data_IF_574057452821
#
_entry.id   IF_574057452821
#
_cell.length_a   1.000
_cell.length_b   1.000
_cell.length_c   1.000
_cell.angle_alpha   90.00
_cell.angle_beta   90.00
_cell.angle_gamma   90.00
#
_symmetry.space_group_name_H-M   'P 1'
#
loop_
_entity.id
_entity.type
_entity.pdbx_description
1 polymer ?
#
# COMPACT_ATOMS: atom_id res chain seq x y z
N UNK A 1 -11.51 -11.62 -0.76
CA UNK A 1 -12.04 -10.87 -1.67
C UNK A 1 -11.41 -10.58 -3.33
N UNK A 2 -11.53 -10.78 -4.13
CA UNK A 2 -10.74 -10.75 -5.23
C UNK A 2 -9.78 -9.67 -5.18
N UNK A 3 -8.47 -9.71 -5.71
CA UNK A 3 -7.15 -9.10 -6.29
C UNK A 3 -7.53 -7.56 -6.82
N UNK A 4 -8.25 -7.95 -8.11
CA UNK A 4 -9.20 -7.26 -8.90
C UNK A 4 -10.02 -6.22 -8.02
N UNK A 5 -10.96 -6.65 -7.30
CA UNK A 5 -11.98 -6.04 -6.60
C UNK A 5 -11.26 -5.18 -5.50
N UNK A 6 -10.36 -5.42 -4.78
CA UNK A 6 -9.28 -4.73 -3.80
C UNK A 6 -8.58 -3.58 -5.14
N UNK A 7 -8.11 -3.77 -5.99
CA UNK A 7 -7.83 -3.03 -7.12
C UNK A 7 -8.41 -1.70 -7.20
N UNK A 8 -9.62 -2.40 -7.84
CA UNK A 8 -10.74 -1.19 -8.30
C UNK A 8 -11.12 -0.22 -7.24
N UNK A 9 -11.79 -1.16 -5.92
CA UNK A 9 -11.88 -0.39 -4.73
C UNK A 9 -11.02 1.34 -4.39
N UNK A 10 -9.73 0.97 -4.73
CA UNK A 10 -8.61 1.80 -4.17
C UNK A 10 -8.22 2.60 -5.73
N UNK A 11 -8.66 2.35 -6.81
CA UNK A 11 -8.65 2.99 -8.09
C UNK A 11 -9.47 4.04 -8.25
N UNK A 12 -10.99 3.67 -7.69
CA UNK A 12 -11.55 4.08 -7.35
C UNK A 12 -11.63 5.98 -6.72
N UNK A 13 -11.31 5.55 -5.55
CA UNK A 13 -10.75 6.45 -4.35
C UNK A 13 -9.78 7.22 -5.41
N UNK A 14 -9.29 6.75 -5.62
CA UNK A 14 -7.50 7.44 -6.61
C UNK A 14 -8.41 8.50 -7.45
N UNK A 15 -9.04 7.89 -8.11
CA UNK A 15 -9.66 8.62 -9.05
C UNK A 15 -10.73 9.72 -9.24
N UNK A 16 -11.47 9.51 -7.83
CA UNK A 16 -12.27 10.31 -7.95
C UNK A 16 -11.77 12.24 -6.95
N UNK A 17 -10.43 11.41 -5.79
CA UNK A 17 -9.17 11.92 -5.56
C UNK A 17 -8.99 13.19 -6.47
N UNK A 18 -8.26 12.96 -7.88
CA UNK A 18 -8.03 13.09 -9.03
C UNK A 18 -8.52 14.35 -9.32
N UNK A 19 -9.98 14.03 -9.60
CA UNK A 19 -10.90 14.74 -10.22
C UNK A 19 -11.31 16.43 -9.18
N UNK A 20 -10.66 15.67 -7.86
CA UNK A 20 -11.32 16.57 -6.82
C UNK A 20 -9.93 18.12 -7.00
N UNK A 21 -8.55 17.13 -6.89
CA UNK A 21 -7.59 17.65 -7.62
C UNK A 21 -7.63 18.85 -8.44
N UNK A 22 -7.87 17.81 -9.85
CA UNK A 22 -8.44 19.01 -11.08
C UNK A 22 -9.57 20.38 -10.90
N UNK A 23 -10.41 19.79 -10.20
CA UNK A 23 -11.25 21.19 -10.02
C UNK A 23 -10.39 21.87 -9.25
N UNK A 24 -9.89 21.15 -7.72
CA UNK A 24 -9.10 22.58 -7.11
C UNK A 24 -7.87 23.43 -8.13
N UNK A 25 -7.29 22.91 -8.64
CA UNK A 25 -6.55 23.71 -10.01
C UNK A 25 -7.16 24.33 -10.44
N UNK A 26 -8.64 23.90 -11.15
CA UNK A 26 -9.32 25.24 -12.33
C UNK A 26 -9.95 26.41 -11.63
N UNK A 27 -9.86 25.89 -10.14
CA UNK A 27 -10.47 27.36 -9.40
C UNK A 27 -9.34 28.07 -9.19
N UNK A 28 -8.32 27.57 -9.04
CA UNK A 28 -6.89 28.97 -8.90
C UNK A 28 -6.76 29.17 -9.89
N UNK A 29 -6.95 28.89 -11.27
CA UNK A 29 -6.20 29.06 -12.46
C UNK A 29 -7.21 29.71 -13.84
N UNK A 30 -8.44 30.07 -12.80
CA UNK A 30 -9.47 30.67 -13.70
C UNK A 30 -9.45 32.51 -13.47
N UNK A 31 -10.12 33.43 -14.18
CA UNK A 31 -9.46 34.69 -14.72
C UNK A 31 -9.93 35.27 -13.00
N UNK A 32 -11.22 34.84 -12.50
CA UNK A 32 -11.24 35.48 -11.09
C UNK A 32 -11.17 33.97 -9.80
N UNK A 33 -10.26 34.12 -9.76
CA UNK A 33 -9.44 32.75 -8.57
C UNK A 33 -10.10 32.78 -7.45
N UNK A 34 -10.76 31.67 -7.19
CA UNK A 34 -11.12 31.87 -5.25
C UNK A 34 -10.26 32.05 -4.06
N UNK A 35 -10.49 32.89 -3.75
CA UNK A 35 -9.33 33.30 -2.85
C UNK A 35 -8.97 32.43 -1.99
N UNK A 36 -9.80 31.06 -1.35
CA UNK A 36 -9.84 30.44 -0.62
C UNK A 36 -8.84 29.13 -0.83
N UNK A 37 -8.95 28.58 -2.28
CA UNK A 37 -7.86 28.20 -2.55
C UNK A 37 -6.79 28.82 -2.94
N UNK A 38 -6.56 29.39 -3.60
CA UNK A 38 -5.75 30.68 -3.86
C UNK A 38 -4.54 31.02 -2.73
N UNK A 39 -5.19 31.71 -1.93
CA UNK A 39 -4.56 31.86 -0.17
C UNK A 39 -3.70 30.63 0.49
N UNK A 40 -4.47 29.29 0.39
CA UNK A 40 -4.27 28.13 0.98
C UNK A 40 -3.98 27.14 0.27
N UNK A 41 -3.31 27.01 -1.42
CA UNK A 41 -2.70 26.32 -2.07
C UNK A 41 -1.72 25.04 -1.31
N UNK A 42 -1.13 25.84 -0.37
CA UNK A 42 -0.06 24.56 0.30
C UNK A 42 -0.90 24.11 1.17
N UNK A 43 -2.08 23.99 1.90
CA UNK A 43 -2.84 23.51 2.63
C UNK A 43 -3.31 22.36 1.93
N UNK A 44 -3.93 22.97 0.48
CA UNK A 44 -4.72 21.45 -0.07
C UNK A 44 -3.66 20.45 -0.95
N UNK A 45 -2.53 21.03 -0.86
CA UNK A 45 -1.62 20.25 -2.00
C UNK A 45 -1.40 19.19 -1.12
N UNK A 46 -0.68 19.50 0.56
CA UNK A 46 0.04 18.97 1.46
C UNK A 46 -1.72 17.68 1.87
N UNK A 47 -2.65 17.98 1.71
CA UNK A 47 -3.90 17.23 2.46
C UNK A 47 -4.13 16.68 1.13
N UNK A 48 -3.82 16.43 0.16
CA UNK A 48 -4.38 15.36 -1.00
C UNK A 48 -2.74 14.79 -1.25
N UNK A 49 -1.68 15.34 -1.13
CA UNK A 49 -0.55 14.36 -0.81
C UNK A 49 -0.84 13.48 0.15
N UNK A 50 -0.92 13.45 1.61
CA UNK A 50 -1.31 12.69 2.57
C UNK A 50 -2.42 11.82 2.10
N UNK A 51 -3.44 11.95 1.49
CA UNK A 51 -4.58 11.04 0.78
C UNK A 51 -4.27 10.03 0.06
N UNK A 52 -3.40 10.70 -0.82
CA UNK A 52 -2.67 10.11 -1.96
C UNK A 52 -1.88 8.57 -1.34
N UNK A 53 -1.16 9.35 -0.46
CA UNK A 53 -0.14 7.92 0.25
C UNK A 53 -1.05 7.01 1.22
N UNK A 54 -1.87 7.72 1.69
CA UNK A 54 -3.52 6.81 2.85
C UNK A 54 -3.42 6.27 2.02
N UNK A 55 -4.04 5.97 0.81
CA UNK A 55 -4.80 5.23 0.13
C UNK A 55 -4.08 3.80 -0.40
N UNK A 56 -2.78 4.19 -1.08
CA UNK A 56 -1.61 3.74 -0.93
C UNK A 56 -1.78 2.61 -0.17
N UNK A 57 -1.39 2.72 0.95
CA UNK A 57 -0.43 2.41 2.17
C UNK A 57 -1.47 1.07 2.45
N UNK A 58 -3.28 1.97 2.25
CA UNK A 58 -4.46 1.11 2.47
C UNK A 58 -4.55 -0.09 1.78
N UNK A 59 -4.42 0.21 0.63
CA UNK A 59 -4.27 -1.04 -0.67
C UNK A 59 -3.39 -2.06 -0.47
N UNK A 60 -1.93 -1.50 0.08
CA UNK A 60 -0.97 -2.19 0.40
C UNK A 60 -1.07 -2.89 1.62
N UNK A 61 -1.76 -2.62 2.80
CA UNK A 61 -2.17 -3.62 3.85
C UNK A 61 -3.31 -4.53 3.19
N UNK A 62 -4.22 -4.01 2.60
CA UNK A 62 -5.43 -5.20 2.18
C UNK A 62 -5.49 -6.16 1.76
N UNK A 63 -4.56 -6.01 0.49
CA UNK A 63 -4.05 -6.91 -0.68
C UNK A 63 -3.20 -7.54 0.57
N UNK A 64 -2.18 -7.53 0.75
CA UNK A 64 -0.90 -8.44 1.49
C UNK A 64 -2.12 -9.12 2.96
N UNK A 65 -3.44 -8.89 3.51
CA UNK A 65 -4.09 -9.30 4.53
C UNK A 65 -4.98 -10.32 3.20
N UNK A 66 -5.41 -10.43 2.64
CA UNK A 66 -6.03 -11.20 1.45
C UNK A 66 -5.14 -12.22 0.66
N UNK A 67 -3.61 -12.13 0.28
CA UNK A 67 -3.18 -13.30 0.27
C UNK A 67 -2.55 -13.99 1.51
N UNK A 68 -2.34 -13.70 2.44
CA UNK A 68 -1.81 -14.25 3.13
C UNK A 68 -2.77 -14.93 3.82
N UNK A 69 -3.39 -14.41 3.96
CA UNK A 69 -4.94 -15.03 4.05
C UNK A 69 -5.49 -16.86 3.11
N UNK A 70 -5.00 -16.57 1.78
CA UNK A 70 -4.85 -17.48 1.24
C UNK A 70 -4.05 -18.12 0.91
N UNK A 71 -3.14 -17.80 1.44
CA UNK A 71 -1.84 -18.71 1.47
C UNK A 71 -2.11 -19.75 2.73
N UNK A 72 -2.50 -19.30 3.92
CA UNK A 72 -3.28 -19.75 5.18
C UNK A 72 -4.33 -21.07 5.28
N UNK A 73 -5.45 -20.77 4.02
CA UNK A 73 -6.31 -21.60 3.56
C UNK A 73 -5.60 -22.94 3.07
N UNK A 74 -4.45 -22.37 2.01
CA UNK A 74 -3.35 -23.48 1.08
C UNK A 74 -3.18 -24.71 2.25
N UNK A 75 -2.87 -23.73 3.56
CA UNK A 75 -1.51 -24.53 4.66
C UNK A 75 -2.40 -25.18 4.69
N UNK A 76 -3.59 -24.52 5.19
CA UNK A 76 -4.57 -25.38 6.31
C UNK A 76 -5.12 -27.07 5.09
N UNK A 77 -5.69 -26.66 3.97
CA UNK A 77 -5.95 -27.48 3.36
C UNK A 77 -5.01 -28.94 3.18
N UNK A 78 -3.46 -28.29 2.99
CA UNK A 78 -2.52 -29.73 3.00
C UNK A 78 -2.28 -30.52 4.48
N UNK A 79 -3.15 -30.41 5.68
CA UNK A 79 -3.21 -30.95 6.73
C UNK A 79 -2.02 -31.47 7.51
N UNK A 80 -1.27 -30.20 6.94
CA UNK A 80 -0.42 -30.40 8.03
C UNK A 80 0.12 -30.47 9.91
N UNK A 81 0.34 -31.22 10.63
CA UNK A 81 0.35 -30.79 11.41
C UNK A 81 1.45 -29.82 12.39
N UNK A 82 0.58 -28.90 13.15
CA UNK A 82 0.89 -27.99 13.83
C UNK A 82 2.61 -28.09 13.94
N UNK A 83 2.59 -29.27 15.54
CA UNK A 83 3.64 -29.81 16.12
C UNK A 83 4.39 -29.58 15.10
N UNK A 84 4.47 -30.33 13.93
CA UNK A 84 5.55 -30.45 13.16
C UNK A 84 6.15 -29.64 12.82
N UNK A 85 5.60 -28.68 12.37
CA UNK A 85 6.14 -27.04 11.78
C UNK A 85 6.74 -26.22 12.92
N UNK A 86 5.71 -26.38 14.22
CA UNK A 86 6.48 -25.66 15.51
C UNK A 86 7.69 -26.28 15.88
N UNK A 87 7.78 -27.48 15.83
CA UNK A 87 9.26 -28.32 16.35
C UNK A 87 10.38 -28.16 15.81
N UNK A 88 10.24 -27.90 14.39
CA UNK A 88 11.55 -27.67 13.39
C UNK A 88 11.76 -25.97 13.26
N UNK A 89 10.79 -25.01 13.14
CA UNK A 89 10.95 -23.64 13.37
C UNK A 89 11.18 -22.59 14.73
N UNK A 90 10.92 -23.29 15.59
CA UNK A 90 11.14 -22.66 16.94
C UNK A 90 12.22 -22.59 17.57
N UNK A 91 12.99 -21.83 17.82
CA UNK A 91 14.67 -22.33 18.62
C UNK A 91 14.09 -23.06 20.15
N UNK A 92 13.11 -23.02 20.63
CA UNK A 92 13.04 -23.51 22.10
C UNK A 92 11.48 -23.95 21.95
N UNK A 93 11.38 -24.97 22.42
CA UNK A 93 9.76 -25.80 22.22
C UNK A 93 9.30 -25.57 23.54
N UNK A 94 7.97 -24.94 23.56
CA UNK A 94 7.45 -24.83 24.94
C UNK A 94 6.46 -25.64 24.91
N UNK A 95 6.16 -26.14 25.71
CA UNK A 95 4.88 -27.40 25.71
C UNK A 95 3.43 -26.51 25.68
N UNK A 96 3.21 -25.36 26.36
CA UNK A 96 1.82 -24.93 26.42
C UNK A 96 1.60 -24.49 24.85
N UNK A 97 2.24 -24.26 23.93
CA UNK A 97 2.47 -23.89 22.60
C UNK A 97 1.90 -25.28 21.40
N UNK A 98 2.26 -26.37 21.99
CA UNK A 98 2.32 -27.78 21.59
C UNK A 98 0.74 -28.44 21.34
N UNK A 99 -0.08 -28.52 20.53
CA UNK A 99 -1.59 -28.56 20.34
C UNK A 99 -1.59 -29.95 18.60
N UNK A 100 -2.61 -30.55 18.99
CA UNK A 100 -2.89 -31.54 18.21
C UNK A 100 -4.02 -30.93 16.95
N UNK A 101 -3.40 -30.00 16.52
CA UNK A 101 -4.52 -29.08 15.42
C UNK A 101 -3.23 -28.99 14.00
N UNK A 102 -3.72 -28.54 12.88
CA UNK A 102 -3.25 -28.46 11.47
C UNK A 102 -2.64 -27.36 11.61
N UNK A 103 -1.31 -26.47 11.18
CA UNK A 103 -0.85 -25.29 11.06
C UNK A 103 -1.61 -24.29 10.30
N UNK A 104 -1.66 -23.51 11.43
CA UNK A 104 -2.22 -22.02 11.05
C UNK A 104 -1.76 -20.47 11.30
N UNK A 105 -1.17 -20.25 10.00
CA UNK A 105 0.22 -19.08 10.46
C UNK A 105 -0.50 -18.11 9.42
N UNK A 106 -1.78 -17.41 10.12
CA UNK A 106 -2.82 -16.39 9.66
C UNK A 106 -1.42 -14.78 9.89
N UNK A 107 -1.50 -14.20 8.98
CA UNK A 107 -1.33 -12.54 9.62
C UNK A 107 -2.30 -12.16 9.96
N UNK A 108 -2.48 -11.06 11.33
CA UNK A 108 -3.46 -10.29 11.53
C UNK A 108 -3.26 -9.09 10.71
N UNK A 109 -4.11 -8.11 10.93
CA UNK A 109 -4.41 -7.24 10.08
C UNK A 109 -3.25 -5.74 11.30
N UNK A 110 -3.29 -6.16 12.19
CA UNK A 110 -2.29 -5.41 13.02
C UNK A 110 -0.83 -5.85 12.89
N UNK A 111 -0.11 -6.94 12.48
CA UNK A 111 0.99 -7.19 12.13
C UNK A 111 1.28 -7.25 10.34
N UNK A 112 0.54 -6.81 9.57
CA UNK A 112 0.43 -6.72 8.44
C UNK A 112 0.72 -5.17 8.63
N UNK A 113 -0.04 -4.24 9.41
CA UNK A 113 0.32 -2.54 9.29
C UNK A 113 2.02 -2.14 10.20
N UNK A 114 2.25 -3.01 10.92
CA UNK A 114 2.99 -3.18 11.54
C UNK A 114 4.26 -3.04 10.37
N UNK A 115 4.56 -4.12 9.59
CA UNK A 115 5.93 -4.49 8.70
C UNK A 115 5.28 -3.58 7.56
N UNK A 116 3.86 -3.20 6.88
CA UNK A 116 3.89 -2.69 5.72
C UNK A 116 3.45 -1.50 5.87
N UNK A 117 4.32 -0.60 4.83
CA UNK A 117 3.87 1.04 4.69
C UNK A 117 3.69 1.71 3.36
N UNK A 118 3.72 2.75 2.94
CA UNK A 118 3.74 3.03 1.88
C UNK A 118 5.02 3.08 1.45
N UNK A 119 5.63 3.23 2.20
CA UNK A 119 7.64 3.03 1.56
C UNK A 119 7.72 1.96 0.71
N UNK A 120 8.25 2.01 -0.38
CA UNK A 120 8.41 0.42 -1.36
C UNK A 120 9.81 -0.74 -0.84
N UNK A 121 10.32 -0.32 -0.05
CA UNK A 121 11.49 -1.05 0.47
C UNK A 121 10.98 -1.98 1.66
N UNK A 122 10.20 -0.97 2.28
CA UNK A 122 9.33 -1.88 3.51
C UNK A 122 8.60 -2.38 2.69
N UNK A 123 7.52 -2.13 1.93
CA UNK A 123 6.75 -3.09 1.24
C UNK A 123 7.56 -3.95 0.75
N UNK A 124 8.67 -4.45 0.06
CA UNK A 124 9.16 -5.31 -0.88
C UNK A 124 9.84 -6.64 0.50
N UNK A 125 10.32 -5.71 1.46
CA UNK A 125 10.95 -6.69 2.81
C UNK A 125 9.21 -7.89 3.00
N UNK A 126 8.12 -6.79 3.27
CA UNK A 126 6.85 -7.57 3.77
C UNK A 126 6.36 -8.23 3.00
N UNK A 127 5.86 -8.13 1.62
CA UNK A 127 5.91 -8.87 0.73
C UNK A 127 6.80 -10.56 0.55
N UNK A 128 8.18 -10.08 0.94
CA UNK A 128 8.95 -11.09 0.40
C UNK A 128 8.30 -12.61 1.78
N UNK A 129 8.08 -11.93 2.81
CA UNK A 129 7.90 -12.44 4.04
C UNK A 129 6.54 -13.61 4.10
N UNK A 130 5.25 -13.31 3.31
CA UNK A 130 4.53 -13.50 2.53
C UNK A 130 4.07 -14.24 1.19
N UNK A 131 5.86 -14.90 0.60
CA UNK A 131 6.23 -15.13 -0.33
C UNK A 131 5.99 -14.74 -2.12
N UNK A 132 5.95 -13.62 -1.62
CA UNK A 132 5.47 -12.28 -3.15
C UNK A 132 7.06 -12.04 -3.47
N UNK A 133 7.60 -12.05 -4.45
CA UNK A 133 8.82 -11.43 -5.12
C UNK A 133 8.43 -10.00 -6.25
N UNK A 134 8.18 -9.11 -5.47
CA UNK A 134 7.68 -7.89 -5.93
C UNK A 134 8.87 -7.18 -7.18
N UNK A 135 9.88 -7.43 -6.36
CA UNK A 135 11.27 -7.14 -7.71
C UNK A 135 11.09 -7.76 -8.84
N UNK A 136 10.78 -9.20 -9.45
CA UNK A 136 10.47 -9.94 -10.64
C UNK A 136 9.43 -8.88 -11.75
N UNK A 137 8.48 -8.05 -11.16
CA UNK A 137 7.84 -7.20 -11.74
C UNK A 137 8.71 -5.90 -12.34
N UNK A 138 8.86 -5.72 -13.64
CA UNK A 138 9.99 -4.89 -14.32
C UNK A 138 9.03 -3.67 -14.06
N UNK A 139 7.16 -3.49 -14.26
CA UNK A 139 6.59 -1.70 -13.98
C UNK A 139 6.68 -1.42 -12.19
N UNK A 140 6.47 -2.29 -11.64
CA UNK A 140 6.82 -2.11 -9.86
C UNK A 140 8.50 -1.20 -9.88
N UNK A 141 9.34 -2.43 -10.52
CA UNK A 141 10.53 -2.01 -10.80
C UNK A 141 11.31 -0.52 -11.29
N UNK A 142 10.44 0.11 -12.08
CA UNK A 142 10.39 1.16 -12.54
C UNK A 142 9.97 2.59 -11.54
N UNK A 143 9.00 2.15 -11.25
CA UNK A 143 7.92 2.89 -10.21
C UNK A 143 8.55 3.55 -8.98
N UNK A 144 9.02 1.95 -8.30
CA UNK A 144 9.24 2.12 -7.05
C UNK A 144 10.08 3.36 -6.60
N UNK A 145 11.20 3.70 -7.12
CA UNK A 145 12.12 4.91 -6.42
C UNK A 145 11.28 6.29 -6.70
N UNK A 146 10.06 6.65 -7.75
CA UNK A 146 9.27 7.30 -7.87
C UNK A 146 8.55 7.40 -6.34
N UNK A 147 8.18 6.33 -6.03
CA UNK A 147 6.53 6.16 -5.29
C UNK A 147 7.25 6.31 -3.96
N UNK A 148 8.48 5.72 -3.83
CA UNK A 148 9.82 5.77 -2.38
C UNK A 148 9.95 7.50 -2.77
N UNK A 149 10.62 7.90 -3.01
CA UNK A 149 10.58 9.87 -2.81
C UNK A 149 9.14 10.80 -3.07
N UNK A 150 7.90 10.25 -2.94
CA UNK A 150 6.84 11.09 -3.03
C UNK A 150 6.32 10.53 -1.82
N UNK A 151 6.28 9.27 -0.81
CA UNK A 151 6.15 9.16 0.36
C UNK A 151 7.26 9.36 1.41
N UNK A 152 8.36 10.17 1.14
CA UNK A 152 9.01 10.71 1.96
C UNK A 152 8.62 11.86 1.57
N UNK A 153 8.57 12.44 0.80
CA UNK A 153 7.93 13.89 0.97
C UNK A 153 6.85 13.83 1.90
N UNK A 154 5.79 13.26 1.69
CA UNK A 154 4.80 13.01 2.45
C UNK A 154 5.05 12.80 3.76
N UNK A 155 6.14 11.63 4.27
CA UNK A 155 6.62 11.47 5.66
C UNK A 155 6.97 12.96 6.70
N UNK A 156 7.78 13.94 5.50
CA UNK A 156 8.52 15.03 6.09
C UNK A 156 7.39 15.97 6.66
N UNK A 157 6.12 16.44 5.30
CA UNK A 157 5.53 16.90 5.82
C UNK A 157 4.27 16.72 6.73
N UNK A 158 4.09 15.62 7.62
CA UNK A 158 3.99 15.10 8.20
C UNK A 158 4.16 15.14 10.11
N UNK A 159 6.05 15.15 9.50
CA UNK A 159 6.87 14.88 10.92
C UNK A 159 7.23 16.18 11.22
N UNK A 160 7.67 16.99 10.12
CA UNK A 160 8.64 17.97 10.51
C UNK A 160 7.85 19.17 9.76
N UNK A 161 6.34 19.06 9.56
CA UNK A 161 5.62 20.16 9.01
C UNK A 161 6.21 20.95 7.82
N UNK A 162 6.85 20.20 6.92
CA UNK A 162 7.48 20.30 5.80
C UNK A 162 6.23 21.33 5.10
N UNK A 163 7.13 22.34 3.56
CA UNK A 163 6.05 23.07 3.10
C UNK A 163 6.20 22.24 1.84
N UNK A 164 5.12 22.50 0.99
CA UNK A 164 4.82 21.77 -0.02
C UNK A 164 4.83 22.45 -1.15
N UNK A 165 5.60 23.58 -1.33
CA UNK A 165 5.35 24.47 -2.08
C UNK A 165 6.44 24.22 -3.70
N UNK A 166 7.36 23.05 -3.37
CA UNK A 166 7.56 22.33 -4.55
C UNK A 166 6.95 21.24 -5.64
N UNK A 167 5.72 21.29 -4.52
CA UNK A 167 4.41 20.49 -5.16
C UNK A 167 3.23 21.36 -5.75
N UNK A 168 3.01 21.26 -7.53
CA UNK A 168 2.05 21.94 -7.97
C UNK A 168 0.61 20.51 -8.01
N UNK A 169 -0.55 20.91 -8.26
CA UNK A 169 -2.01 20.49 -8.37
C UNK A 169 -1.33 18.84 -9.48
N UNK A 170 -1.06 19.91 -11.00
CA UNK A 170 -0.27 19.09 -12.03
C UNK A 170 0.61 17.84 -11.07
N UNK A 171 1.24 17.78 -10.44
CA UNK A 171 2.40 17.01 -9.65
C UNK A 171 1.53 15.72 -9.22
N UNK A 172 0.70 16.12 -8.44
CA UNK A 172 -0.27 15.34 -7.53
C UNK A 172 -0.97 14.68 -8.82
N UNK A 173 -1.70 14.69 -9.85
CA UNK A 173 -2.59 14.25 -10.67
C UNK A 173 -1.44 12.91 -11.12
N UNK A 174 0.03 13.85 -11.58
CA UNK A 174 0.86 12.30 -12.06
C UNK A 174 1.06 11.68 -11.07
N UNK A 175 1.40 12.12 -9.98
CA UNK A 175 1.90 10.94 -8.67
C UNK A 175 0.18 9.96 -8.57
N UNK A 176 -0.43 10.07 -8.92
CA UNK A 176 -1.97 9.36 -8.75
C UNK A 176 -1.80 8.06 -10.23
N UNK A 177 -1.48 8.84 -10.93
CA UNK A 177 -1.56 7.59 -12.20
C UNK A 177 -0.32 6.91 -11.80
N UNK A 178 0.95 7.32 -11.41
CA UNK A 178 2.10 6.60 -10.52
C UNK A 178 1.77 5.70 -9.88
N UNK A 179 0.49 5.90 -8.97
CA UNK A 179 -0.02 5.07 -7.75
C UNK A 179 -0.59 3.91 -8.96
N UNK A 180 -1.42 4.16 -9.62
CA UNK A 180 -1.74 3.28 -10.26
C UNK A 180 -1.56 2.32 -10.91
N UNK A 181 -0.40 2.50 -11.54
CA UNK A 181 0.58 1.75 -12.51
C UNK A 181 1.24 0.78 -11.62
N UNK A 182 2.04 1.51 -10.81
CA UNK A 182 2.81 0.43 -9.13
C UNK A 182 1.54 -0.65 -8.62
N UNK A 183 0.22 -0.21 -8.46
CA UNK A 183 -0.82 -0.70 -7.66
C UNK A 183 -1.37 -1.62 -8.36
N UNK A 184 -1.21 -1.56 -9.61
CA UNK A 184 -1.79 -2.73 -11.07
C UNK A 184 -0.69 -4.02 -10.70
N UNK A 185 0.49 -3.01 -10.75
CA UNK A 185 1.89 -4.31 -11.07
C UNK A 185 1.68 -5.02 -10.08
N UNK A 186 1.28 -4.72 -8.73
CA UNK A 186 1.60 -5.88 -7.40
C UNK A 186 0.00 -6.61 -7.74
N UNK A 187 -1.01 -6.10 -8.38
CA UNK A 187 -2.55 -7.12 -8.49
C UNK A 187 -2.01 -8.17 -9.30
N UNK A 188 -1.28 -7.62 -10.65
CA UNK A 188 -0.68 -8.55 -11.62
C UNK A 188 0.03 -9.69 -11.00
N UNK A 189 0.96 -9.58 -10.18
CA UNK A 189 1.99 -10.23 -9.72
C UNK A 189 0.90 -11.46 -8.52
N UNK A 190 0.29 -11.00 -7.52
CA UNK A 190 -1.04 -11.64 -6.71
C UNK A 190 -1.77 -12.56 -7.24
N UNK A 191 -2.52 -12.16 -8.82
CA UNK A 191 -3.23 -13.07 -9.47
C UNK A 191 -2.23 -13.77 -10.35
N UNK A 192 -1.22 -13.87 -10.78
CA UNK A 192 -0.27 -14.90 -11.52
C UNK A 192 0.34 -15.70 -10.06
N UNK A 193 0.31 -15.28 -8.71
CA UNK A 193 0.73 -16.34 -7.59
C UNK A 193 -0.50 -17.71 -7.58
N UNK A 194 -1.59 -17.36 -7.82
CA UNK A 194 -2.62 -18.32 -7.72
C UNK A 194 -2.53 -19.34 -8.48
#
# INVERSE_FOLDING_TARGET
MEYSALYQKYEALLTTLKEIIAQSQARVLREAPDDIFSENINFFVKSYLINICTYLEAYLQDVALEYSGRVTVRLKQANIPHNFLYGKLAKDIKEKELKYVDASYAYTKKELSDIISGNPYKTINAFRLIGIDLGSSEKFVEHKNLVGTIVNKRNNIIHYNDEASDISFSDLLVHIDVFLEYMLSIESLLSASE
#
